data_IF_221587947355
#
_entry.id   IF_221587947355
#
_cell.length_a   1.000
_cell.length_b   1.000
_cell.length_c   1.000
_cell.angle_alpha   90.00
_cell.angle_beta   90.00
_cell.angle_gamma   90.00
#
_symmetry.space_group_name_H-M   'P 1'
#
loop_
_entity.id
_entity.type
_entity.pdbx_description
1 polymer ?
#
# COMPACT_ATOMS: atom_id res chain seq x y z
N UNK A 1 3.40 -15.78 12.27
CA UNK A 1 4.55 -14.48 11.30
C UNK A 1 3.81 -14.15 10.04
N UNK A 2 3.42 -12.81 10.32
CA UNK A 2 2.99 -12.05 9.36
C UNK A 2 4.34 -11.67 8.20
N UNK A 3 4.44 -11.84 6.71
CA UNK A 3 4.94 -11.13 6.09
C UNK A 3 4.37 -10.95 5.22
N UNK A 4 4.70 -9.36 5.25
CA UNK A 4 4.25 -7.96 4.07
C UNK A 4 4.83 -8.12 3.57
N UNK A 5 4.46 -7.73 2.07
CA UNK A 5 5.45 -6.83 0.73
C UNK A 5 5.60 -7.36 -0.19
N UNK A 6 5.84 -6.75 -1.14
CA UNK A 6 6.00 -7.24 -2.86
C UNK A 6 7.54 -7.26 -2.57
N UNK A 7 8.56 -6.43 -1.99
CA UNK A 7 9.92 -6.20 -1.69
C UNK A 7 10.99 -7.07 -2.26
N UNK A 8 10.37 -8.39 -3.63
CA UNK A 8 11.17 -9.23 -3.78
C UNK A 8 12.31 -9.47 -2.47
N UNK A 9 11.87 -9.74 -0.92
CA UNK A 9 12.13 -10.56 -0.28
C UNK A 9 11.43 -12.01 -0.21
N UNK A 10 12.33 -12.86 0.16
CA UNK A 10 11.82 -14.33 0.32
C UNK A 10 12.07 -14.54 1.91
N UNK A 11 11.24 -15.90 2.30
CA UNK A 11 11.08 -16.61 3.24
C UNK A 11 11.30 -18.19 3.11
N UNK A 12 12.43 -18.60 3.20
CA UNK A 12 12.66 -20.18 3.39
C UNK A 12 12.00 -21.17 4.51
N UNK A 13 11.37 -22.08 3.54
CA UNK A 13 10.70 -23.12 4.30
C UNK A 13 11.01 -24.48 4.40
N UNK A 14 11.34 -24.73 5.78
CA UNK A 14 12.05 -26.03 5.77
C UNK A 14 10.28 -26.93 6.84
N UNK A 15 10.79 -28.28 6.20
CA UNK A 15 9.58 -28.98 7.42
C UNK A 15 10.10 -29.39 9.08
N UNK A 16 9.10 -28.82 9.79
CA UNK A 16 9.47 -28.51 11.53
C UNK A 16 10.14 -27.10 11.48
N UNK A 17 10.37 -26.53 11.08
CA UNK A 17 10.53 -24.56 10.80
C UNK A 17 9.63 -23.57 11.75
N UNK A 18 8.27 -23.90 11.59
CA UNK A 18 7.15 -23.58 12.14
C UNK A 18 6.31 -24.09 12.80
N UNK A 19 6.11 -23.68 14.12
CA UNK A 19 5.08 -23.77 14.92
C UNK A 19 3.77 -24.86 14.65
N UNK A 20 3.38 -26.06 15.63
CA UNK A 20 2.20 -26.03 14.85
C UNK A 20 1.04 -25.23 15.38
N UNK A 21 0.89 -25.77 13.99
CA UNK A 21 -0.74 -25.14 13.85
C UNK A 21 -0.68 -23.20 13.37
N UNK A 22 0.94 -23.45 12.84
CA UNK A 22 1.00 -22.32 12.02
C UNK A 22 0.54 -21.74 10.35
N UNK A 23 0.20 -20.81 10.08
CA UNK A 23 -0.65 -20.71 8.64
C UNK A 23 0.61 -19.31 8.04
N UNK A 24 0.44 -19.59 6.51
CA UNK A 24 1.19 -18.79 5.51
C UNK A 24 0.24 -18.87 4.41
N UNK A 25 -0.16 -17.35 4.96
CA UNK A 25 -0.84 -16.48 3.57
C UNK A 25 -0.33 -15.77 2.81
N UNK A 26 -0.58 -15.55 1.58
CA UNK A 26 -0.44 -13.82 0.78
C UNK A 26 -1.33 -13.41 0.49
N UNK A 27 -1.27 -11.86 0.05
CA UNK A 27 -2.67 -10.92 -0.10
C UNK A 27 -2.25 -10.33 -1.23
N UNK A 28 -2.92 -10.37 -2.23
CA UNK A 28 -2.75 -9.61 -3.47
C UNK A 28 -4.04 -8.31 -3.83
N UNK A 29 -4.18 -7.13 -3.75
CA UNK A 29 -4.84 -6.20 -3.40
C UNK A 29 -6.21 -7.11 -2.99
N UNK A 30 -7.68 -6.77 -3.20
CA UNK A 30 -8.80 -7.37 -2.77
C UNK A 30 -9.69 -6.94 -3.96
N UNK A 31 -10.91 -8.09 -4.13
CA UNK A 31 -12.05 -7.89 -4.68
C UNK A 31 -12.78 -6.29 -4.93
N UNK A 32 -13.19 -5.96 -6.17
CA UNK A 32 -13.98 -4.92 -6.15
C UNK A 32 -15.14 -4.80 -5.24
N UNK A 33 -15.73 -5.56 -4.54
CA UNK A 33 -16.38 -5.79 -3.67
C UNK A 33 -15.84 -4.85 -2.09
N UNK A 34 -15.10 -5.65 -1.91
CA UNK A 34 -14.00 -5.12 -0.51
C UNK A 34 -13.75 -3.79 -0.79
N UNK A 35 -13.29 -3.01 -2.23
CA UNK A 35 -12.80 -1.69 -2.51
C UNK A 35 -14.07 -0.95 -2.12
N UNK A 36 -15.39 -1.24 -2.74
CA UNK A 36 -16.26 -1.01 -2.63
C UNK A 36 -17.03 -0.70 -1.04
N UNK A 37 -16.98 -1.49 -0.37
CA UNK A 37 -16.80 -0.96 1.22
C UNK A 37 -15.80 -0.13 2.04
N UNK A 38 -14.38 -0.15 1.06
CA UNK A 38 -13.43 0.88 1.80
C UNK A 38 -13.69 2.14 1.19
N UNK A 39 -14.15 2.25 0.36
CA UNK A 39 -15.05 4.01 -0.19
C UNK A 39 -16.25 4.09 0.84
N UNK A 40 -17.06 3.31 0.84
CA UNK A 40 -18.06 3.45 1.86
C UNK A 40 -17.75 3.75 3.12
N UNK A 41 -16.32 3.23 3.35
CA UNK A 41 -15.84 3.49 5.13
C UNK A 41 -15.14 5.00 4.90
N UNK A 42 -14.50 5.72 3.90
CA UNK A 42 -13.74 6.80 3.52
C UNK A 42 -14.86 7.88 3.05
N UNK A 43 -15.84 7.31 2.34
CA UNK A 43 -17.25 8.50 2.62
C UNK A 43 -17.95 8.68 3.89
N UNK A 44 -18.02 7.87 4.86
CA UNK A 44 -18.28 7.89 5.56
C UNK A 44 -17.33 8.54 7.02
N UNK A 45 -16.30 9.11 6.67
CA UNK A 45 -15.25 9.73 7.13
C UNK A 45 -14.64 8.68 8.23
N UNK A 46 -14.77 7.34 8.56
CA UNK A 46 -14.25 6.42 9.31
C UNK A 46 -12.85 6.03 8.91
N UNK A 47 -12.37 5.87 7.70
CA UNK A 47 -10.71 6.56 7.27
C UNK A 47 -10.76 7.67 6.39
N UNK A 48 -9.59 7.48 6.68
CA UNK A 48 -8.82 8.97 6.09
C UNK A 48 -7.77 8.97 5.75
N UNK A 49 -7.29 8.90 4.20
CA UNK A 49 -6.49 8.40 3.60
C UNK A 49 -5.30 10.01 4.02
N UNK A 50 -3.87 9.70 4.74
CA UNK A 50 -3.17 11.16 4.45
C UNK A 50 -2.45 11.10 2.74
N UNK A 51 -2.83 12.09 1.99
CA UNK A 51 -2.69 12.29 0.90
C UNK A 51 -1.90 13.74 0.73
N UNK A 52 -1.19 13.92 -0.36
CA UNK A 52 -0.49 15.34 -0.79
C UNK A 52 -0.75 14.93 -2.10
N UNK A 53 -1.13 16.47 -2.27
CA UNK A 53 -1.65 16.84 -3.93
C UNK A 53 -0.31 17.37 -4.23
N UNK A 54 0.00 17.41 -5.90
CA UNK A 54 0.38 17.88 -6.63
C UNK A 54 0.51 18.05 -7.98
N UNK A 55 0.82 18.73 -8.46
CA UNK A 55 0.36 19.06 -9.66
C UNK A 55 0.92 18.50 -10.85
N UNK A 56 0.32 18.19 -12.44
CA UNK A 56 1.09 17.10 -13.26
C UNK A 56 2.43 18.15 -13.95
N UNK A 57 2.43 19.46 -13.30
CA UNK A 57 3.89 19.56 -14.05
C UNK A 57 4.50 19.20 -13.01
N UNK A 58 5.14 18.78 -11.96
CA UNK A 58 5.67 18.69 -10.82
C UNK A 58 6.01 16.99 -10.75
N UNK A 59 5.11 16.28 -11.78
CA UNK A 59 5.35 14.62 -11.63
C UNK A 59 7.05 14.46 -11.17
N UNK A 60 8.32 14.68 -12.65
CA UNK A 60 9.34 14.45 -12.35
C UNK A 60 10.19 14.76 -10.61
N UNK A 61 9.96 15.69 -10.39
CA UNK A 61 10.16 15.93 -8.82
C UNK A 61 9.68 15.16 -7.55
N UNK A 62 8.47 14.87 -7.76
CA UNK A 62 7.42 14.36 -6.83
C UNK A 62 8.00 12.32 -6.88
N UNK A 63 8.37 12.59 -8.27
CA UNK A 63 9.46 11.05 -8.88
C UNK A 63 10.18 10.71 -7.38
N UNK A 64 11.51 11.52 -7.59
CA UNK A 64 12.45 12.29 -7.14
C UNK A 64 12.09 11.68 -5.63
N UNK A 65 11.29 12.76 -4.71
CA UNK A 65 10.83 12.86 -3.31
C UNK A 65 10.71 11.32 -3.30
N UNK A 66 9.66 10.80 -3.63
CA UNK A 66 9.62 9.40 -3.64
C UNK A 66 10.83 8.39 -3.59
N UNK A 67 11.67 8.72 -4.76
CA UNK A 67 12.85 7.72 -4.40
C UNK A 67 13.93 7.87 -3.24
N UNK A 68 13.81 9.21 -3.06
CA UNK A 68 14.53 9.10 -1.90
C UNK A 68 14.15 9.21 -0.57
N UNK A 69 12.93 8.78 -0.34
CA UNK A 69 11.60 8.73 1.09
C UNK A 69 11.11 9.76 1.33
N UNK A 70 11.02 10.59 0.76
CA UNK A 70 10.41 11.97 1.67
C UNK A 70 9.05 12.03 1.33
N UNK A 71 8.21 11.20 0.51
CA UNK A 71 6.85 10.56 0.72
C UNK A 71 6.06 10.28 1.86
N UNK A 72 5.57 11.50 2.95
CA UNK A 72 4.51 10.51 3.76
C UNK A 72 3.12 10.09 3.35
N UNK A 73 3.00 8.81 3.26
CA UNK A 73 1.38 8.18 2.75
C UNK A 73 1.51 8.27 1.70
N UNK A 74 0.93 9.02 0.93
CA UNK A 74 0.46 9.36 -0.93
C UNK A 74 0.48 10.60 -1.57
N UNK A 75 1.46 10.28 -2.49
CA UNK A 75 1.58 11.36 -3.34
C UNK A 75 0.22 11.72 -4.51
N UNK A 76 -0.95 12.15 -4.93
CA UNK A 76 -1.57 12.46 -5.46
C UNK A 76 -1.37 13.59 -6.83
N UNK A 77 -0.85 13.06 -7.84
CA UNK A 77 -0.86 13.56 -9.23
C UNK A 77 -2.44 14.19 -9.64
N UNK A 78 -2.39 15.67 -9.44
CA UNK A 78 -3.76 16.32 -10.02
C UNK A 78 -3.42 17.00 -11.58
N UNK A 79 -4.67 16.98 -12.14
CA UNK A 79 -4.10 18.00 -13.31
C UNK A 79 -3.65 19.58 -13.37
N UNK A 80 -2.88 19.82 -13.75
CA UNK A 80 -2.06 21.65 -13.96
C UNK A 80 -4.16 22.39 -14.09
N UNK A 81 -4.27 23.10 -13.58
CA UNK A 81 -5.58 23.94 -13.47
C UNK A 81 -5.37 24.94 -15.20
#
# INVERSE_FOLDING_TARGET
>A
IVIVGRGQGSFEFKHCALPYGATMSTTFGGSKLELMHLVALAEAGRIKPRITRYPLSEVDKVFEMLRNGEIVGRAVIVPDL
#
